data_IF_179191060846
#
_entry.id   IF_179191060846
#
_cell.length_a   1.000
_cell.length_b   1.000
_cell.length_c   1.000
_cell.angle_alpha   90.00
_cell.angle_beta   90.00
_cell.angle_gamma   90.00
#
_symmetry.space_group_name_H-M   'P 1'
#
loop_
_entity.id
_entity.type
_entity.pdbx_description
1 polymer ?
#
# COMPACT_ATOMS: atom_id res chain seq x y z
N UNK A 1 17.33 -24.81 -26.23
CA UNK A 1 16.04 -24.25 -25.90
C UNK A 1 15.91 -23.13 -25.54
N UNK A 2 15.09 -22.28 -26.67
CA UNK A 2 15.24 -20.99 -26.65
C UNK A 2 14.12 -20.71 -25.50
N UNK A 3 14.66 -19.60 -24.73
CA UNK A 3 13.82 -18.95 -23.97
C UNK A 3 12.71 -17.83 -24.63
N UNK A 4 11.71 -18.14 -24.77
CA UNK A 4 11.08 -17.09 -25.24
C UNK A 4 10.29 -16.34 -24.11
N UNK A 5 11.21 -14.83 -23.86
CA UNK A 5 10.97 -13.96 -22.92
C UNK A 5 9.26 -13.46 -24.16
N UNK A 6 8.42 -13.63 -22.75
CA UNK A 6 6.76 -12.63 -23.23
C UNK A 6 7.27 -11.07 -23.26
N UNK A 7 7.09 -10.37 -24.28
CA UNK A 7 7.53 -8.97 -24.03
C UNK A 7 6.48 -8.58 -23.60
N UNK A 8 6.00 -7.93 -22.17
CA UNK A 8 4.75 -7.49 -22.42
C UNK A 8 5.50 -5.84 -22.78
N UNK A 9 5.04 -5.99 -23.86
CA UNK A 9 4.79 -4.85 -24.60
C UNK A 9 3.79 -4.23 -24.50
N UNK A 10 4.37 -2.75 -23.61
CA UNK A 10 3.17 -1.60 -23.39
C UNK A 10 3.05 -1.10 -25.11
N UNK A 11 1.39 -1.75 -25.60
CA UNK A 11 0.91 -1.31 -26.71
C UNK A 11 1.20 0.58 -26.90
N UNK A 12 2.09 1.05 -27.62
CA UNK A 12 1.65 2.29 -27.37
C UNK A 12 0.94 3.54 -28.83
N UNK A 13 0.43 2.20 -29.09
CA UNK A 13 -0.15 2.83 -30.32
C UNK A 13 -1.79 3.82 -30.66
N UNK A 14 -2.05 3.66 -29.05
CA UNK A 14 -3.74 3.97 -28.96
C UNK A 14 -3.50 4.94 -27.99
N UNK A 15 -2.83 5.87 -27.53
CA UNK A 15 -2.52 7.28 -27.32
C UNK A 15 -2.30 8.59 -28.12
N UNK A 16 -3.11 8.54 -29.51
CA UNK A 16 -3.56 10.08 -29.95
C UNK A 16 -4.81 10.08 -30.39
N UNK A 17 -5.21 10.24 -29.14
CA UNK A 17 -6.97 11.40 -29.12
C UNK A 17 -6.54 12.59 -28.79
N UNK A 18 -6.34 13.57 -29.49
CA UNK A 18 -6.91 14.90 -29.05
C UNK A 18 -8.26 14.89 -29.08
N UNK A 19 -9.21 14.61 -27.81
CA UNK A 19 -10.20 15.24 -27.98
C UNK A 19 -10.52 15.20 -25.84
N UNK A 20 -11.32 16.69 -25.63
CA UNK A 20 -11.60 17.24 -24.29
C UNK A 20 -10.66 16.90 -23.60
N UNK A 21 -10.20 18.29 -22.58
CA UNK A 21 -9.98 18.91 -21.66
C UNK A 21 -10.85 18.71 -20.26
N UNK A 22 -11.18 17.31 -20.13
CA UNK A 22 -11.54 16.35 -19.12
C UNK A 22 -10.26 17.06 -18.10
N UNK A 23 -10.38 17.47 -17.26
CA UNK A 23 -9.68 17.84 -15.66
C UNK A 23 -9.30 16.32 -15.47
N UNK A 24 -8.46 16.17 -15.23
CA UNK A 24 -7.68 15.15 -14.77
C UNK A 24 -7.93 14.68 -13.85
N UNK A 25 -8.45 13.38 -13.24
CA UNK A 25 -9.09 13.13 -11.83
C UNK A 25 -8.01 12.80 -10.77
N UNK A 26 -6.50 12.55 -11.39
CA UNK A 26 -5.42 12.62 -10.31
C UNK A 26 -4.93 13.34 -9.60
N UNK A 27 -4.93 14.53 -10.73
CA UNK A 27 -4.85 16.35 -10.36
C UNK A 27 -5.69 16.55 -9.08
N UNK A 28 -7.15 16.09 -8.92
CA UNK A 28 -8.19 16.53 -8.27
C UNK A 28 -7.79 15.73 -6.64
N UNK A 29 -7.08 14.57 -6.82
CA UNK A 29 -6.88 14.31 -5.51
C UNK A 29 -5.82 14.40 -4.73
N UNK A 30 -6.04 15.18 -3.63
CA UNK A 30 -5.70 15.71 -2.54
C UNK A 30 -5.08 14.54 -1.02
N UNK A 31 -6.16 13.57 -1.07
CA UNK A 31 -5.92 12.61 0.01
C UNK A 31 -7.09 11.78 -0.26
N UNK A 32 -6.97 10.69 0.20
CA UNK A 32 -7.70 9.39 0.12
C UNK A 32 -9.37 9.36 0.10
N UNK A 33 -9.49 10.12 0.82
CA UNK A 33 -10.73 10.58 0.98
C UNK A 33 -11.42 11.15 -0.13
N UNK A 34 -10.84 11.95 -1.34
CA UNK A 34 -11.61 11.97 -2.40
C UNK A 34 -12.07 10.82 -2.85
N UNK A 35 -11.27 9.75 -3.02
CA UNK A 35 -11.80 8.64 -3.67
C UNK A 35 -13.44 8.56 -3.41
N UNK A 36 -13.98 8.32 -2.39
CA UNK A 36 -15.24 8.11 -1.76
C UNK A 36 -15.81 8.49 -2.63
N UNK A 37 -15.77 9.37 -3.12
CA UNK A 37 -17.08 10.27 -3.92
C UNK A 37 -16.88 9.76 -5.63
N UNK A 38 -15.86 9.23 -5.85
CA UNK A 38 -16.07 8.84 -7.46
C UNK A 38 -16.63 7.44 -7.79
N UNK A 39 -17.41 7.62 -8.84
CA UNK A 39 -17.98 6.13 -9.10
C UNK A 39 -16.71 5.00 -9.82
N UNK A 40 -17.30 3.70 -10.13
CA UNK A 40 -16.78 2.66 -10.54
C UNK A 40 -15.59 3.06 -11.34
N UNK A 41 -16.67 3.30 -12.77
CA UNK A 41 -16.17 4.53 -14.29
C UNK A 41 -14.59 5.14 -13.40
N UNK A 42 -15.12 6.28 -12.79
CA UNK A 42 -13.90 7.01 -12.27
C UNK A 42 -12.76 6.13 -11.86
N UNK A 43 -13.13 5.49 -11.04
CA UNK A 43 -11.98 4.93 -10.60
C UNK A 43 -10.81 3.95 -11.39
N UNK A 44 -11.58 3.40 -12.33
CA UNK A 44 -11.24 2.56 -13.50
C UNK A 44 -10.25 3.85 -14.03
N UNK A 45 -10.58 4.93 -14.77
CA UNK A 45 -10.48 6.33 -15.24
C UNK A 45 -8.94 6.48 -14.47
N UNK A 46 -9.04 7.15 -12.79
CA UNK A 46 -7.80 6.97 -12.13
C UNK A 46 -6.94 6.27 -12.11
N UNK A 47 -7.32 4.70 -12.45
CA UNK A 47 -6.29 3.97 -12.59
C UNK A 47 -5.42 4.12 -13.63
N UNK A 48 -5.93 4.30 -14.86
CA UNK A 48 -5.30 4.57 -16.00
C UNK A 48 -4.29 5.86 -16.21
N UNK A 49 -4.78 6.76 -15.26
CA UNK A 49 -4.34 7.90 -15.04
C UNK A 49 -2.71 8.09 -13.98
N UNK A 50 -2.96 7.35 -13.53
CA UNK A 50 -1.94 6.23 -12.41
C UNK A 50 -0.74 5.70 -12.97
N UNK A 51 -1.13 4.60 -14.32
CA UNK A 51 -0.67 4.08 -14.91
C UNK A 51 0.73 4.91 -16.08
N UNK A 52 -0.06 6.04 -16.44
CA UNK A 52 0.26 7.13 -17.02
C UNK A 52 1.54 7.73 -17.13
N UNK A 53 1.27 8.38 -15.41
CA UNK A 53 1.99 8.49 -15.08
C UNK A 53 3.48 8.26 -14.33
N UNK A 54 3.30 6.84 -14.01
CA UNK A 54 4.03 5.86 -13.56
C UNK A 54 5.09 5.50 -14.96
N UNK A 55 4.29 5.36 -16.42
CA UNK A 55 5.25 5.16 -17.50
C UNK A 55 5.88 5.90 -17.81
N UNK A 56 4.91 7.17 -17.34
CA UNK A 56 5.69 8.65 -18.17
C UNK A 56 7.43 8.82 -17.32
N UNK A 57 7.22 8.70 -15.92
CA UNK A 57 8.06 8.61 -15.08
C UNK A 57 9.42 7.52 -15.14
N UNK A 58 9.07 5.92 -15.77
CA UNK A 58 10.15 5.40 -16.31
C UNK A 58 10.86 5.46 -17.23
N UNK A 59 9.96 6.43 -18.14
CA UNK A 59 11.41 6.88 -19.24
C UNK A 59 12.01 7.85 -19.13
N UNK A 60 12.34 8.15 -17.71
CA UNK A 60 12.65 9.46 -17.75
C UNK A 60 14.33 8.44 -16.33
N UNK A 61 13.74 7.74 -15.53
CA UNK A 61 14.42 7.56 -14.79
C UNK A 61 14.80 5.79 -14.49
N UNK A 62 15.43 5.24 -13.57
CA UNK A 62 15.03 3.96 -13.10
C UNK A 62 14.30 3.66 -12.03
N UNK A 63 13.06 3.08 -12.35
CA UNK A 63 12.12 3.16 -11.15
C UNK A 63 11.46 1.17 -10.88
N UNK A 64 10.96 1.34 -10.00
CA UNK A 64 10.01 -0.71 -10.03
C UNK A 64 8.94 -0.54 -10.78
N UNK A 65 8.50 -0.58 -11.87
CA UNK A 65 7.79 0.07 -12.77
C UNK A 65 6.44 -1.17 -12.57
N UNK A 66 7.20 -2.65 -12.95
CA UNK A 66 6.20 -3.81 -12.74
C UNK A 66 5.47 -4.16 -11.73
N UNK A 67 6.60 -3.66 -10.34
CA UNK A 67 5.61 -3.86 -9.31
C UNK A 67 4.36 -2.82 -9.28
N UNK A 68 4.66 -1.93 -9.51
CA UNK A 68 3.54 -1.03 -9.00
C UNK A 68 2.41 -0.85 -10.34
N UNK A 69 2.92 -0.94 -11.57
CA UNK A 69 1.06 -1.30 -12.25
C UNK A 69 0.62 -2.01 -12.03
N UNK A 70 1.31 -3.48 -11.18
CA UNK A 70 0.07 -4.24 -10.75
C UNK A 70 -0.44 -4.29 -9.40
N UNK A 71 -0.37 -3.25 -8.70
CA UNK A 71 -0.98 -2.61 -7.43
C UNK A 71 -1.43 -1.99 -7.63
N UNK A 72 -1.93 -1.13 -9.22
CA UNK A 72 -3.00 0.26 -9.33
C UNK A 72 -4.02 0.01 -8.52
N UNK A 73 -5.04 -1.03 -9.01
CA UNK A 73 -6.19 -1.18 -8.31
C UNK A 73 -6.76 -1.71 -6.98
N UNK A 74 -5.58 -2.39 -6.81
CA UNK A 74 -5.21 -2.81 -5.24
C UNK A 74 -5.06 -1.39 -4.47
N UNK A 75 -4.64 -0.51 -4.87
CA UNK A 75 -3.82 0.20 -3.65
C UNK A 75 -5.27 0.80 -3.67
N UNK A 76 -5.67 1.75 -5.26
CA UNK A 76 -7.44 2.10 -4.76
C UNK A 76 -8.09 1.62 -4.06
N UNK A 77 -8.85 0.19 -4.12
CA UNK A 77 -9.63 -0.22 -3.18
C UNK A 77 -9.35 -0.44 -2.02
N UNK A 78 -7.94 -0.39 -1.58
CA UNK A 78 -7.40 -0.18 -0.25
C UNK A 78 -8.14 0.99 0.22
N UNK A 79 -7.50 2.08 -0.72
CA UNK A 79 -7.62 3.27 0.31
C UNK A 79 -9.11 3.62 -0.05
N UNK A 80 -9.95 2.74 -1.16
CA UNK A 80 -11.54 3.02 -1.00
C UNK A 80 -12.44 2.62 -0.25
N UNK A 81 -11.82 1.54 0.34
CA UNK A 81 -12.45 0.36 1.73
C UNK A 81 -12.09 1.17 3.38
N UNK A 82 -10.81 1.40 3.15
CA UNK A 82 -9.77 1.58 4.71
C UNK A 82 -9.56 3.21 4.59
N UNK A 83 -9.87 3.54 5.99
CA UNK A 83 -9.25 5.50 6.08
C UNK A 83 -8.18 5.05 6.73
N UNK A 84 -6.79 4.88 5.82
CA UNK A 84 -5.56 4.69 6.25
C UNK A 84 -4.99 5.92 7.12
N UNK A 85 -6.00 7.20 7.14
CA UNK A 85 -5.50 8.17 8.20
C UNK A 85 -5.35 7.54 9.93
N UNK A 86 -6.50 6.83 9.91
CA UNK A 86 -7.15 5.80 11.39
C UNK A 86 -6.12 4.10 11.33
N UNK A 87 -6.90 3.87 10.25
CA UNK A 87 -6.59 2.49 9.85
C UNK A 87 -4.68 2.11 9.38
N UNK A 88 -4.26 1.00 9.60
CA UNK A 88 -3.12 0.72 9.49
C UNK A 88 -2.09 -0.01 7.82
N UNK A 89 -1.51 0.70 7.11
CA UNK A 89 -1.72 -0.15 6.27
C UNK A 89 0.46 -0.15 6.15
N UNK A 90 0.66 -1.28 5.53
CA UNK A 90 1.85 -1.59 5.82
C UNK A 90 2.51 -2.41 4.28
N UNK A 91 3.20 -2.03 3.64
CA UNK A 91 3.72 -2.45 2.39
C UNK A 91 5.27 -3.61 2.65
N UNK A 92 4.72 -5.34 2.34
CA UNK A 92 6.82 -5.51 2.50
C UNK A 92 7.42 -4.93 1.77
N UNK A 93 8.45 -4.98 1.98
CA UNK A 93 9.73 -4.24 0.86
C UNK A 93 9.28 -2.49 1.06
N UNK A 94 8.07 -2.29 0.45
CA UNK A 94 7.45 -0.95 -0.05
C UNK A 94 8.35 -0.44 -1.66
N UNK A 95 8.77 -1.16 -1.83
CA UNK A 95 8.90 -0.73 -3.49
C UNK A 95 7.40 -0.65 -4.45
N UNK A 96 6.49 -0.88 -4.29
CA UNK A 96 5.48 -0.91 -5.03
C UNK A 96 4.45 0.28 -4.44
N UNK A 97 5.24 1.22 -3.25
CA UNK A 97 4.11 2.12 -3.03
C UNK A 97 3.83 3.63 -4.01
N UNK A 98 4.14 3.60 -5.29
CA UNK A 98 3.81 4.61 -6.18
C UNK A 98 2.27 4.75 -6.05
N UNK A 99 1.53 4.44 -6.35
CA UNK A 99 -0.03 4.89 -6.40
C UNK A 99 -0.32 4.78 -5.24
N UNK A 100 0.27 4.83 -3.62
CA UNK A 100 0.02 4.89 -2.80
C UNK A 100 0.47 6.76 -2.24
N UNK A 101 1.62 6.88 -3.49
CA UNK A 101 2.41 7.85 -2.49
C UNK A 101 1.30 8.94 -3.79
N UNK A 102 0.70 8.80 -4.55
CA UNK A 102 -0.02 9.45 -5.89
C UNK A 102 -1.45 9.58 -5.07
N UNK A 103 -2.34 9.15 -4.74
CA UNK A 103 -3.04 8.99 -3.76
C UNK A 103 -3.36 9.56 -2.33
N UNK A 104 -2.28 10.38 -1.93
CA UNK A 104 -1.70 10.43 -0.32
C UNK A 104 -1.30 12.07 -0.77
N UNK A 105 -2.08 12.69 -1.85
CA UNK A 105 -1.39 14.35 -1.81
C UNK A 105 0.18 14.17 -2.37
N UNK A 106 0.85 13.41 -3.18
CA UNK A 106 2.09 13.73 -3.65
C UNK A 106 2.46 13.46 -4.75
N UNK A 107 1.52 14.11 -5.67
CA UNK A 107 1.16 13.98 -7.10
C UNK A 107 2.14 15.21 -7.67
N UNK A 108 1.79 15.92 -7.08
CA UNK A 108 3.23 17.39 -7.55
C UNK A 108 4.27 17.29 -7.14
N UNK A 109 4.89 16.51 -6.50
CA UNK A 109 6.23 15.79 -6.31
C UNK A 109 6.67 14.77 -6.59
N UNK A 110 5.95 14.08 -7.77
CA UNK A 110 5.63 12.57 -8.09
C UNK A 110 7.36 12.70 -9.33
N UNK A 111 7.27 13.64 -9.75
CA UNK A 111 8.41 14.17 -10.63
C UNK A 111 9.88 13.60 -9.93
N UNK A 112 9.59 14.27 -8.43
CA UNK A 112 11.07 13.91 -8.05
C UNK A 112 11.41 12.54 -7.38
N UNK A 113 10.66 11.75 -7.89
CA UNK A 113 10.95 10.43 -7.03
C UNK A 113 12.04 9.67 -6.96
N UNK A 114 12.89 9.32 -6.30
CA UNK A 114 13.99 8.37 -6.26
C UNK A 114 15.05 9.35 -6.61
N UNK A 115 14.82 11.28 -6.56
CA UNK A 115 16.42 12.12 -6.85
C UNK A 115 16.97 12.50 -5.54
N UNK A 116 17.94 12.78 -5.59
CA UNK A 116 17.91 13.54 -3.95
C UNK A 116 17.33 14.76 -3.71
N UNK A 117 16.93 14.72 -2.57
CA UNK A 117 15.92 15.43 -1.64
C UNK A 117 14.43 15.37 -2.53
N UNK A 118 14.24 14.31 -2.84
CA UNK A 118 12.81 14.26 -3.48
C UNK A 118 12.28 13.27 -3.10
N UNK A 119 11.35 12.49 -3.37
CA UNK A 119 10.88 11.59 -3.13
C UNK A 119 11.05 10.05 -3.12
N UNK A 120 10.98 9.28 -1.79
CA UNK A 120 11.90 7.86 -1.48
C UNK A 120 10.89 7.26 -2.30
N UNK A 121 11.78 6.20 -2.87
CA UNK A 121 10.83 5.25 -3.68
C UNK A 121 10.61 3.96 -2.82
N UNK A 122 10.79 4.24 -1.85
CA UNK A 122 9.65 3.67 -0.30
C UNK A 122 8.70 4.67 0.35
N UNK A 123 7.94 3.77 0.97
CA UNK A 123 7.50 4.49 2.45
C UNK A 123 8.28 5.35 3.31
N UNK A 124 8.17 6.46 3.63
CA UNK A 124 9.07 7.35 3.95
C UNK A 124 8.02 8.15 4.94
N UNK A 125 7.63 8.08 6.30
CA UNK A 125 6.97 8.78 7.27
C UNK A 125 7.69 10.52 7.14
N UNK A 126 8.77 10.76 6.90
CA UNK A 126 9.24 12.09 6.84
C UNK A 126 8.67 13.10 5.68
N UNK A 127 7.62 12.06 5.22
CA UNK A 127 7.08 12.75 3.23
C UNK A 127 5.31 12.52 3.37
N UNK A 128 4.94 11.60 4.42
CA UNK A 128 3.58 11.65 4.45
C UNK A 128 3.20 11.00 5.69
N UNK A 129 2.05 11.52 6.40
CA UNK A 129 1.27 10.91 7.94
C UNK A 129 0.55 9.56 7.68
N UNK A 130 0.47 9.27 6.36
CA UNK A 130 -0.04 7.88 5.87
C UNK A 130 1.22 6.35 5.66
N UNK A 131 2.41 7.34 5.85
CA UNK A 131 3.59 6.32 5.72
C UNK A 131 3.98 6.29 7.35
N UNK A 132 3.87 4.88 7.75
CA UNK A 132 3.85 4.43 9.16
C UNK A 132 5.29 3.86 9.26
N UNK A 133 6.16 3.45 8.63
CA UNK A 133 7.92 2.54 8.66
C UNK A 133 8.10 3.37 7.41
N UNK A 134 9.30 3.79 7.64
CA UNK A 134 10.57 3.27 6.22
C UNK A 134 10.89 1.67 6.48
N UNK A 135 10.45 1.41 4.92
CA UNK A 135 10.24 -0.11 4.95
C UNK A 135 11.96 -0.63 3.92
N UNK A 136 12.04 -1.75 3.74
CA UNK A 136 12.60 -1.80 2.31
C UNK A 136 13.55 -3.75 2.37
N UNK A 137 12.95 -4.40 4.12
CA UNK A 137 13.31 -5.78 3.90
C UNK A 137 12.21 -6.60 3.52
N UNK A 138 12.02 -7.56 2.69
CA UNK A 138 11.25 -8.69 2.52
C UNK A 138 10.47 -9.57 4.31
N UNK A 139 9.79 -9.73 4.18
CA UNK A 139 8.92 -10.22 5.29
C UNK A 139 8.38 -9.68 6.45
N UNK A 140 8.85 -8.24 6.64
CA UNK A 140 8.29 -7.98 8.06
C UNK A 140 7.20 -6.88 8.41
N UNK A 141 6.40 -7.01 6.69
CA UNK A 141 5.28 -6.52 7.28
C UNK A 141 4.04 -7.07 7.55
N UNK A 142 3.77 -8.29 7.50
CA UNK A 142 2.85 -9.27 8.97
C UNK A 142 3.28 -9.18 9.58
N UNK A 143 4.33 -9.32 10.39
CA UNK A 143 4.91 -8.99 11.93
C UNK A 143 4.73 -7.48 12.36
N UNK A 144 4.75 -6.66 11.62
CA UNK A 144 4.32 -5.35 12.28
C UNK A 144 3.81 -5.06 11.77
N UNK A 145 2.59 -5.50 11.14
CA UNK A 145 1.04 -5.18 11.06
C UNK A 145 0.46 -5.53 12.55
N UNK A 146 0.96 -6.67 12.64
CA UNK A 146 0.54 -7.76 13.71
C UNK A 146 0.84 -6.59 15.26
N UNK A 147 2.14 -6.41 15.06
CA UNK A 147 2.46 -5.45 16.50
C UNK A 147 1.79 -4.36 16.43
N UNK A 148 1.20 -3.50 15.61
CA UNK A 148 0.24 -2.70 15.61
C UNK A 148 -0.80 -2.65 15.90
N UNK A 149 -1.45 -3.93 15.33
CA UNK A 149 -2.95 -4.49 15.81
C UNK A 149 -2.87 -4.37 17.54
N UNK A 150 -1.82 -5.56 17.98
CA UNK A 150 -2.14 -5.35 19.15
C UNK A 150 -1.60 -3.93 20.08
N UNK A 151 -0.40 -3.65 19.53
CA UNK A 151 -0.84 -1.94 20.23
C UNK A 151 -2.21 -1.69 20.58
N UNK A 152 -2.55 -1.19 19.32
CA UNK A 152 -3.67 -0.12 19.24
C UNK A 152 -4.74 -0.93 20.01
N UNK A 153 -5.07 -2.46 19.99
CA UNK A 153 -5.79 -2.99 21.11
C UNK A 153 -5.86 -3.18 22.31
N UNK A 154 -4.55 -2.66 22.86
CA UNK A 154 -3.77 -2.35 24.18
C UNK A 154 -4.24 -0.99 24.65
N UNK A 155 -4.13 -0.19 23.69
CA UNK A 155 -3.91 1.52 24.20
C UNK A 155 -5.96 1.44 24.53
N UNK A 156 -6.50 0.55 23.43
CA UNK A 156 -8.09 0.58 23.66
C UNK A 156 -8.35 0.27 25.12
N UNK A 157 -7.90 -0.68 25.47
CA UNK A 157 -7.91 -1.63 26.70
C UNK A 157 -7.77 -0.74 27.88
N UNK A 158 -6.82 0.09 28.08
CA UNK A 158 -6.14 1.02 28.65
C UNK A 158 -7.30 2.33 29.38
N UNK A 159 -7.43 2.47 28.00
CA UNK A 159 -8.55 4.29 27.72
C UNK A 159 -9.64 3.28 28.25
N UNK A 160 -10.24 2.74 28.37
CA UNK A 160 -11.31 2.63 28.75
C UNK A 160 -11.31 1.72 30.66
N UNK A 161 -10.23 1.43 31.07
CA UNK A 161 -10.00 1.37 32.23
C UNK A 161 -9.66 2.53 33.04
N UNK A 162 -9.29 3.53 32.24
CA UNK A 162 -8.88 5.28 32.60
C UNK A 162 -10.59 5.93 32.70
N UNK A 163 -11.46 5.54 32.27
CA UNK A 163 -12.60 6.09 32.25
C UNK A 163 -13.60 5.19 33.41
N UNK A 164 -12.96 4.28 34.31
CA UNK A 164 -14.12 3.48 35.23
C UNK A 164 -13.54 4.57 36.58
N UNK A 165 -12.44 5.19 36.56
CA UNK A 165 -11.44 6.04 37.45
C UNK A 165 -12.34 7.07 37.93
N UNK A 166 -12.26 7.15 39.23
CA UNK A 166 -12.98 8.59 39.67
C UNK A 166 -12.41 9.77 39.15
N UNK A 167 -13.11 10.74 38.53
CA UNK A 167 -13.16 12.51 38.17
C UNK A 167 -12.13 12.76 38.49
N UNK A 168 -11.07 12.99 37.99
CA UNK A 168 -10.69 14.44 38.06
C UNK A 168 -10.36 15.39 36.34
N UNK A 169 -10.70 16.43 36.71
CA UNK A 169 -11.27 17.50 35.10
C UNK A 169 -9.67 17.76 34.17
N UNK A 170 -9.58 16.88 33.46
CA UNK A 170 -8.78 16.99 32.25
C UNK A 170 -9.34 16.76 31.09
N UNK A 171 -9.38 18.14 30.04
CA UNK A 171 -9.12 18.18 28.82
C UNK A 171 -9.60 17.65 28.16
N UNK A 172 -11.62 17.51 27.54
CA UNK A 172 -12.61 16.71 26.92
C UNK A 172 -11.85 16.43 25.56
N UNK A 173 -11.55 15.45 25.09
CA UNK A 173 -11.14 14.81 24.30
C UNK A 173 -12.41 14.09 24.11
N UNK A 174 -13.32 14.09 22.83
CA UNK A 174 -14.99 14.47 22.48
C UNK A 174 -14.97 12.31 22.75
N UNK A 175 -16.06 12.11 23.29
CA UNK A 175 -16.29 10.59 23.19
C UNK A 175 -16.34 9.60 22.19
N UNK A 176 -15.16 9.40 21.33
CA UNK A 176 -15.02 8.46 20.36
C UNK A 176 -15.04 6.92 20.71
N UNK A 177 -15.61 6.49 20.79
CA UNK A 177 -16.05 4.92 21.27
C UNK A 177 -14.60 4.28 20.78
N UNK A 178 -13.79 3.42 21.28
CA UNK A 178 -12.53 2.78 20.78
C UNK A 178 -12.91 2.11 19.51
N UNK A 179 -12.82 2.38 18.83
CA UNK A 179 -13.48 1.17 17.52
C UNK A 179 -11.66 1.05 17.10
N UNK A 180 -11.99 -0.75 17.22
CA UNK A 180 -10.42 -1.10 16.87
C UNK A 180 -10.18 -0.46 15.49
N UNK A 181 -8.76 -0.21 15.35
CA UNK A 181 -7.68 -0.09 13.74
C UNK A 181 -8.19 -1.44 12.94
N UNK A 182 -8.40 -1.06 11.57
CA UNK A 182 -7.97 -2.19 10.77
C UNK A 182 -6.40 -2.16 10.43
N UNK A 183 -5.59 -3.49 10.32
CA UNK A 183 -4.53 -3.02 9.80
C UNK A 183 -4.51 -4.27 8.85
N UNK A 184 -3.48 -3.73 7.65
CA UNK A 184 -3.79 -4.34 6.20
C UNK A 184 -2.11 -4.62 5.92
N UNK A 185 -1.31 -5.63 6.01
CA UNK A 185 0.11 -6.02 5.16
C UNK A 185 -0.47 -6.58 3.88
N UNK A 186 0.18 -5.44 2.63
CA UNK A 186 0.65 -5.93 1.27
C UNK A 186 2.02 -6.57 1.14
N UNK A 187 1.81 -7.52 0.83
CA UNK A 187 3.11 -9.05 0.80
C UNK A 187 2.90 -9.06 -0.85
N UNK A 188 4.50 -8.56 -1.66
CA UNK A 188 4.38 -9.60 -2.80
C UNK A 188 4.71 -11.10 -2.69
N UNK A 189 4.91 -12.11 -3.80
CA UNK A 189 5.00 -13.30 -3.50
C UNK A 189 5.95 -13.56 -3.24
N UNK A 190 7.22 -13.07 -4.00
CA UNK A 190 8.67 -13.46 -3.59
C UNK A 190 9.40 -13.25 -2.51
N UNK A 191 8.47 -12.28 -1.71
CA UNK A 191 8.94 -11.92 -0.47
C UNK A 191 7.71 -13.24 1.13
N UNK A 192 6.74 -13.15 0.31
CA UNK A 192 5.98 -14.52 1.11
C UNK A 192 6.48 -15.47 1.38
N UNK A 193 7.63 -16.33 0.85
CA UNK A 193 8.20 -17.05 1.44
C UNK A 193 9.25 -17.22 1.88
N UNK A 194 8.92 -15.83 2.75
CA UNK A 194 10.21 -15.64 4.18
C UNK A 194 9.87 -16.15 5.31
N UNK A 195 10.89 -16.87 6.15
CA UNK A 195 10.18 -17.46 7.12
C UNK A 195 9.98 -16.39 8.41
N UNK A 196 10.22 -14.88 8.42
CA UNK A 196 9.37 -13.99 9.07
C UNK A 196 7.86 -14.27 9.00
N UNK A 197 7.82 -14.08 8.01
CA UNK A 197 6.28 -14.02 7.41
C UNK A 197 5.28 -15.09 8.25
N UNK A 198 5.75 -16.41 7.76
CA UNK A 198 5.07 -17.73 8.59
C UNK A 198 5.07 -17.84 10.34
N UNK A 199 6.20 -16.95 10.27
CA UNK A 199 6.35 -17.15 12.81
C UNK A 199 5.15 -15.57 12.74
N UNK A 200 4.79 -14.54 11.75
CA UNK A 200 3.66 -13.75 12.18
C UNK A 200 2.13 -14.41 11.87
N UNK A 201 2.36 -14.79 10.54
CA UNK A 201 0.83 -15.56 10.43
C UNK A 201 0.56 -16.57 11.63
N UNK A 202 1.40 -17.21 12.36
CA UNK A 202 1.40 -18.97 12.96
C UNK A 202 0.98 -18.10 14.47
N UNK A 203 1.56 -16.63 15.10
CA UNK A 203 1.28 -16.07 15.90
C UNK A 203 0.13 -15.25 15.72
N UNK A 204 -0.28 -14.76 14.75
CA UNK A 204 -1.71 -14.15 14.58
C UNK A 204 -2.74 -15.23 14.38
N UNK A 205 -3.12 -16.64 13.83
CA UNK A 205 -3.43 -17.04 13.65
C UNK A 205 -4.27 -17.89 15.41
N UNK A 206 -2.90 -18.09 16.50
CA UNK A 206 -3.31 -18.36 17.51
C UNK A 206 -3.86 -17.56 18.37
N UNK A 207 -3.33 -16.06 18.36
CA UNK A 207 -3.83 -15.01 19.45
C UNK A 207 -5.54 -14.52 18.73
N UNK A 208 -5.60 -15.02 17.80
CA UNK A 208 -6.89 -14.29 16.76
C UNK A 208 -7.23 -13.40 16.39
N UNK A 209 -5.79 -12.41 16.29
CA UNK A 209 -6.04 -10.89 15.82
C UNK A 209 -6.17 -10.69 14.37
N UNK A 210 -7.32 -9.89 14.67
CA UNK A 210 -7.65 -9.04 13.29
C UNK A 210 -6.66 -8.47 12.49
N UNK A 211 -6.53 -9.06 11.48
CA UNK A 211 -5.37 -8.64 10.54
C UNK A 211 -5.46 -8.82 9.10
N UNK A 212 -5.45 -8.12 7.89
CA UNK A 212 -5.51 -8.35 6.87
C UNK A 212 -4.52 -8.75 6.12
N UNK A 213 -3.85 -9.71 5.09
CA UNK A 213 -3.01 -9.77 4.88
C UNK A 213 -3.34 -10.00 3.08
N UNK A 214 -2.95 -9.13 2.32
CA UNK A 214 -3.18 -9.16 0.92
C UNK A 214 -1.67 -9.65 0.10
N UNK A 215 -1.95 -11.17 -0.52
CA UNK A 215 -0.75 -11.44 -1.36
C UNK A 215 -0.68 -10.95 -2.53
N UNK A 216 0.05 -10.40 -3.21
CA UNK A 216 -0.04 -9.88 -4.35
C UNK A 216 1.09 -11.34 -4.84
N UNK A 217 0.04 -11.97 -6.04
CA UNK A 217 0.81 -12.92 -6.74
C UNK A 217 1.23 -12.28 -8.53
N UNK A 218 2.09 -12.15 -8.74
CA UNK A 218 2.25 -11.60 -10.45
C UNK A 218 3.36 -12.34 -10.89
N UNK A 219 3.86 -14.19 -10.05
CA UNK A 219 4.31 -14.54 -10.73
C UNK A 219 5.71 -14.49 -11.06
N UNK A 220 6.57 -12.36 -10.42
CA UNK A 220 7.19 -11.77 -10.74
C UNK A 220 8.07 -11.51 -9.39
N UNK A 221 9.32 -12.00 -9.30
CA UNK A 221 10.46 -12.27 -8.39
C UNK A 221 12.01 -11.77 -9.27
N UNK A 222 12.87 -11.02 -8.53
CA UNK A 222 14.51 -10.54 -8.99
C UNK A 222 14.95 -11.96 -9.41
N UNK A 223 14.91 -13.44 -8.61
CA UNK A 223 15.29 -14.59 -8.90
C UNK A 223 14.49 -15.28 -8.58
N UNK A 224 14.24 -17.10 -9.65
CA UNK A 224 13.71 -17.27 -9.27
C UNK A 224 12.90 -18.00 -7.65
N UNK A 225 12.00 -18.47 -7.83
CA UNK A 225 11.54 -18.80 -6.23
C UNK A 225 12.10 -20.30 -6.07
N UNK A 226 13.06 -20.59 -4.94
CA UNK A 226 13.21 -21.80 -4.23
C UNK A 226 11.98 -22.28 -2.72
N UNK A 227 12.38 -23.56 -2.74
CA UNK A 227 11.64 -24.48 -1.74
C UNK A 227 10.63 -24.81 -2.12
N UNK A 228 9.87 -25.45 -1.20
CA UNK A 228 8.60 -26.13 -1.07
C UNK A 228 7.38 -25.03 -1.56
N UNK A 229 7.23 -24.35 -0.55
CA UNK A 229 6.19 -22.95 -0.50
C UNK A 229 6.25 -22.38 -2.16
N UNK A 230 7.72 -21.82 -2.09
CA UNK A 230 7.61 -21.32 -4.11
C UNK A 230 6.99 -22.17 -4.67
N UNK A 231 7.34 -23.41 -4.79
CA UNK A 231 6.81 -24.56 -5.62
C UNK A 231 5.20 -24.56 -5.72
N UNK A 232 4.76 -24.47 -4.33
CA UNK A 232 3.11 -24.74 -3.95
C UNK A 232 2.42 -23.48 -4.66
N UNK A 233 2.46 -22.20 -4.60
CA UNK A 233 2.36 -21.12 -5.20
C UNK A 233 2.17 -20.91 -6.72
N UNK A 234 3.07 -21.92 -7.12
CA UNK A 234 3.43 -21.98 -8.92
C UNK A 234 2.66 -22.98 -9.61
N UNK A 235 1.94 -23.75 -8.66
CA UNK A 235 0.74 -24.74 -8.83
C UNK A 235 -0.79 -23.92 -8.62
#
# INVERSE_FOLDING_TARGET
>A
MKSESRDCVCNMSAINDETSITSSILQSITSPTDLKSLSIEQLGELAREIRSVICKLSELRSIHLASNLGVVELTIALHYVFDFSWDRLVFDVGHQCYPHKLLTGRFDRFDSLRTWGGLSGYPNPLESDYDLFMTGHAGCSVGTALGLSLGDRLVAIDGDKRNEAPEQPSVSHSGASCAIRNAVAVVGDGSFTSGPIFEAMNHAGDIRQKLLVVLNDNKMSICRRVGGFGRYLDH
#
